data_IF_212919721934
#
_entry.id   IF_212919721934
#
_cell.length_a   1.000
_cell.length_b   1.000
_cell.length_c   1.000
_cell.angle_alpha   90.00
_cell.angle_beta   90.00
_cell.angle_gamma   90.00
#
_symmetry.space_group_name_H-M   'P 1'
#
loop_
_entity.id
_entity.type
_entity.pdbx_description
1 polymer ?
#
# COMPACT_ATOMS: atom_id res chain seq x y z
N UNK A 1 19.92 10.51 2.14
CA UNK A 1 18.93 8.84 2.63
C UNK A 1 17.93 9.34 2.79
N UNK A 2 16.96 8.20 2.13
CA UNK A 2 15.76 7.97 2.16
C UNK A 2 15.07 7.08 3.51
N UNK A 3 14.17 6.94 3.94
CA UNK A 3 13.37 6.27 5.14
C UNK A 3 12.33 5.87 4.42
N UNK A 4 11.64 4.39 4.70
CA UNK A 4 10.66 4.24 4.31
C UNK A 4 10.07 3.52 5.68
N UNK A 5 8.67 3.23 6.06
CA UNK A 5 7.82 2.35 6.90
C UNK A 5 7.26 1.40 6.31
N UNK A 6 7.13 0.00 6.54
CA UNK A 6 6.37 -1.27 6.79
C UNK A 6 5.26 -0.96 8.06
N UNK A 7 3.93 -1.33 7.49
CA UNK A 7 2.86 -1.48 8.13
C UNK A 7 2.13 -2.66 7.82
N UNK A 8 1.84 -3.36 9.27
CA UNK A 8 0.96 -4.23 9.43
C UNK A 8 -0.23 -3.69 8.46
N UNK A 9 -1.17 -3.86 7.43
CA UNK A 9 -1.71 -3.36 6.87
C UNK A 9 -3.59 -3.64 7.98
N UNK A 10 -3.82 -2.49 8.48
CA UNK A 10 -4.96 -1.98 8.92
C UNK A 10 -6.05 -0.97 8.32
N UNK A 11 -7.63 -0.81 8.48
CA UNK A 11 -8.06 0.23 7.44
C UNK A 11 -7.84 1.74 7.68
N UNK A 12 -7.32 1.84 9.00
CA UNK A 12 -7.06 3.16 9.56
C UNK A 12 -5.84 3.32 9.30
N UNK A 13 -4.69 2.54 8.84
CA UNK A 13 -3.33 2.77 8.67
C UNK A 13 -2.67 4.03 7.88
N UNK A 14 -3.86 4.77 7.13
CA UNK A 14 -3.76 6.39 6.91
C UNK A 14 -3.23 6.90 7.90
N UNK A 15 -3.77 6.86 8.85
CA UNK A 15 -3.18 8.20 10.36
C UNK A 15 -1.35 7.55 10.74
N UNK A 16 -1.29 6.50 10.44
CA UNK A 16 0.29 6.09 10.64
C UNK A 16 0.94 6.53 9.27
N UNK A 17 0.55 6.47 8.02
CA UNK A 17 1.48 7.14 7.01
C UNK A 17 1.05 8.55 7.17
N UNK A 18 0.07 9.34 7.40
CA UNK A 18 0.35 10.96 7.87
C UNK A 18 1.30 11.11 8.67
N UNK A 19 1.22 10.55 10.04
CA UNK A 19 2.77 10.82 10.80
C UNK A 19 4.00 10.32 9.97
N UNK A 20 4.10 9.64 9.50
CA UNK A 20 5.30 8.87 8.84
C UNK A 20 5.69 10.45 7.82
N UNK A 21 4.47 10.99 6.96
CA UNK A 21 5.17 11.97 6.04
C UNK A 21 4.98 13.13 6.99
N UNK A 22 4.50 13.77 7.80
CA UNK A 22 4.81 15.01 8.92
C UNK A 22 6.34 14.85 9.11
N UNK A 23 6.80 13.30 9.70
CA UNK A 23 8.30 12.99 10.00
C UNK A 23 9.60 13.22 8.88
N UNK A 24 8.75 13.20 7.83
CA UNK A 24 9.64 12.89 6.68
C UNK A 24 9.82 11.75 6.10
N UNK A 25 9.12 10.78 6.37
CA UNK A 25 9.20 9.40 5.83
C UNK A 25 9.09 9.64 3.99
N UNK A 26 9.57 9.12 2.78
CA UNK A 26 9.37 8.97 1.57
C UNK A 26 8.47 7.96 1.54
N UNK A 27 8.37 6.82 2.04
CA UNK A 27 7.68 5.90 1.44
C UNK A 27 6.93 4.85 3.04
N UNK A 28 5.97 4.71 2.36
CA UNK A 28 5.25 3.93 3.07
C UNK A 28 4.14 2.62 2.49
N UNK A 29 4.66 1.55 3.03
CA UNK A 29 4.51 0.22 2.74
C UNK A 29 3.54 -0.96 3.10
N UNK A 30 2.65 -1.26 2.66
CA UNK A 30 1.20 -1.58 3.04
C UNK A 30 1.46 -3.33 2.89
N UNK A 31 1.15 -4.26 3.47
CA UNK A 31 1.46 -5.57 3.67
C UNK A 31 -0.04 -6.09 3.15
N UNK A 32 -0.22 -7.41 1.95
CA UNK A 32 -0.87 -7.81 1.05
C UNK A 32 -1.14 -9.61 1.99
N UNK A 33 -1.72 -9.49 3.12
CA UNK A 33 -2.16 -10.71 3.57
C UNK A 33 -3.04 -10.73 4.62
N UNK A 34 -3.91 -11.79 3.45
CA UNK A 34 -5.81 -11.69 3.47
C UNK A 34 -6.34 -12.15 4.75
N UNK A 35 -5.57 -12.61 5.41
CA UNK A 35 -6.12 -13.36 6.97
C UNK A 35 -5.68 -13.04 7.88
N UNK A 36 -4.80 -11.94 7.84
CA UNK A 36 -4.13 -11.07 9.09
C UNK A 36 -4.36 -9.45 8.96
N UNK A 37 -4.76 -9.07 7.97
CA UNK A 37 -4.69 -7.47 7.79
C UNK A 37 -5.76 -7.08 6.54
N UNK A 38 -5.66 -5.93 6.56
CA UNK A 38 -7.20 -5.29 6.04
C UNK A 38 -6.39 -5.25 4.96
N UNK A 39 -7.78 -4.77 3.56
CA UNK A 39 -7.07 -4.81 1.69
C UNK A 39 -6.40 -3.91 1.48
N UNK A 40 -5.51 -4.14 0.94
CA UNK A 40 -4.18 -3.03 0.81
C UNK A 40 -4.78 -1.92 -0.08
N UNK A 41 -5.84 -1.93 -0.97
CA UNK A 41 -5.87 -0.81 -2.00
C UNK A 41 -6.95 -0.10 -1.45
N UNK A 42 -7.42 -0.59 -0.48
CA UNK A 42 -9.08 0.07 0.36
C UNK A 42 -7.94 1.29 0.85
N UNK A 43 -6.73 0.67 2.27
CA UNK A 43 -5.86 1.53 3.17
C UNK A 43 -5.07 2.26 1.75
N UNK A 44 -4.75 1.81 1.20
CA UNK A 44 -3.65 3.18 0.33
C UNK A 44 -4.41 4.35 -0.18
N UNK A 45 -6.33 4.05 -0.34
CA UNK A 45 -6.92 4.47 -1.33
C UNK A 45 -6.96 6.06 0.00
N UNK A 46 -7.39 5.17 1.11
CA UNK A 46 -7.74 6.07 2.69
C UNK A 46 -6.37 7.42 2.64
N UNK A 47 -5.05 6.51 3.17
CA UNK A 47 -3.90 7.41 2.86
C UNK A 47 -3.79 8.29 1.83
N UNK A 48 -3.90 8.09 0.41
CA UNK A 48 -3.61 8.74 -0.76
C UNK A 48 -4.47 10.12 -0.61
N UNK A 49 -5.73 10.41 -0.23
CA UNK A 49 -6.89 11.36 0.12
C UNK A 49 -6.10 12.41 1.20
N UNK A 50 -5.10 11.46 2.32
CA UNK A 50 -5.04 11.99 3.27
C UNK A 50 -3.45 12.36 3.50
N UNK A 51 -2.14 12.41 2.67
CA UNK A 51 -1.09 12.56 2.13
C UNK A 51 -1.02 13.44 1.33
N UNK A 52 0.27 14.17 0.78
CA UNK A 52 -0.04 14.73 -0.12
C UNK A 52 1.52 14.56 -1.19
N UNK A 53 2.38 13.55 -0.40
CA UNK A 53 4.27 13.85 -0.21
C UNK A 53 4.53 12.20 -0.71
N UNK A 54 4.55 11.73 0.79
CA UNK A 54 4.60 10.22 1.04
C UNK A 54 4.19 9.21 -0.50
N UNK A 55 5.05 8.41 -0.84
CA UNK A 55 4.73 7.22 -1.59
C UNK A 55 4.38 5.81 -0.87
N UNK A 56 3.03 5.66 -1.91
CA UNK A 56 2.56 4.17 -0.78
C UNK A 56 2.44 3.06 -1.76
N UNK A 57 3.03 2.29 -1.25
CA UNK A 57 3.28 0.94 -2.24
C UNK A 57 3.20 -0.32 -1.70
N UNK A 58 2.63 -1.46 -2.21
CA UNK A 58 2.35 -2.91 -1.92
C UNK A 58 3.82 -3.27 -1.86
N UNK A 59 3.86 -3.96 -0.07
CA UNK A 59 5.31 -4.01 0.41
C UNK A 59 4.83 -5.93 1.15
N UNK A 60 4.53 -6.81 0.21
CA UNK A 60 4.45 -6.89 -1.39
C UNK A 60 3.08 -7.52 -1.71
N UNK A 61 2.13 -6.87 -2.75
CA UNK A 61 1.58 -7.75 -3.25
C UNK A 61 1.58 -8.99 -3.81
N UNK A 62 0.79 -10.02 -3.36
CA UNK A 62 0.58 -10.73 -4.36
C UNK A 62 0.04 -11.25 -5.55
N UNK A 63 0.45 -11.27 -6.60
CA UNK A 63 -0.16 -11.08 -8.07
C UNK A 63 -0.98 -12.31 -8.50
N UNK A 64 -0.90 -13.88 -7.88
CA UNK A 64 -1.86 -14.59 -8.00
C UNK A 64 -2.95 -14.62 -7.04
N UNK A 65 -3.17 -13.83 -6.17
CA UNK A 65 -3.92 -13.60 -5.03
C UNK A 65 -5.41 -12.40 -5.58
N UNK A 66 -4.96 -11.76 -7.21
CA UNK A 66 -6.55 -11.69 -7.94
C UNK A 66 -5.82 -11.48 -9.55
N UNK A 67 -6.87 -11.24 -10.45
CA UNK A 67 -6.49 -11.68 -11.92
C UNK A 67 -6.01 -10.35 -12.32
N UNK A 68 -5.15 -10.22 -12.64
CA UNK A 68 -4.20 -9.52 -13.75
C UNK A 68 -5.23 -7.98 -13.83
N UNK A 69 -6.10 -7.88 -14.55
CA UNK A 69 -6.74 -6.96 -14.96
C UNK A 69 -7.31 -5.79 -13.74
N UNK A 70 -7.42 -6.55 -12.50
CA UNK A 70 -8.10 -6.30 -11.18
C UNK A 70 -7.34 -5.60 -10.54
N UNK A 71 -5.96 -6.08 -10.71
CA UNK A 71 -4.89 -5.39 -10.15
C UNK A 71 -4.76 -4.30 -10.41
N UNK A 72 -4.62 -4.07 -12.02
CA UNK A 72 -3.77 -2.97 -12.97
C UNK A 72 -4.83 -1.90 -12.72
N UNK A 73 -5.87 -2.48 -12.65
CA UNK A 73 -7.38 -0.82 -12.50
C UNK A 73 -6.84 -0.33 -10.94
N UNK A 74 -7.03 -1.27 -9.57
CA UNK A 74 -6.54 -0.72 -8.54
C UNK A 74 -5.17 0.33 -8.48
N UNK A 75 -4.22 0.12 -9.24
CA UNK A 75 -3.19 0.92 -9.09
C UNK A 75 -2.92 1.75 -10.14
N UNK A 76 -3.90 1.52 -11.14
CA UNK A 76 -4.51 3.04 -12.03
C UNK A 76 -5.43 3.83 -11.14
N UNK A 77 -6.29 2.84 -10.58
CA UNK A 77 -7.26 4.43 -9.95
C UNK A 77 -6.54 4.87 -8.57
N UNK A 78 -6.11 3.81 -7.78
CA UNK A 78 -5.11 4.99 -6.71
C UNK A 78 -3.97 5.89 -7.23
N UNK A 79 -3.75 5.74 -8.77
CA UNK A 79 -2.03 6.73 -9.45
C UNK A 79 -3.19 7.98 -9.48
N UNK A 80 -4.45 7.62 -9.95
CA UNK A 80 -5.21 9.04 -10.33
C UNK A 80 -5.59 9.82 -9.09
N UNK A 81 -5.69 9.02 -7.53
CA UNK A 81 -5.62 10.05 -6.34
C UNK A 81 -4.19 10.33 -6.31
N UNK A 82 -3.30 9.48 -6.14
CA UNK A 82 -2.28 10.37 -5.69
C UNK A 82 -1.21 10.19 -6.92
N UNK A 83 -1.45 11.26 -7.86
CA UNK A 83 -0.53 11.45 -9.63
C UNK A 83 0.91 11.00 -8.91
N UNK A 84 1.79 10.26 -9.28
CA UNK A 84 3.49 9.94 -9.42
C UNK A 84 3.72 9.24 -8.05
N UNK A 85 2.66 8.72 -7.10
CA UNK A 85 3.19 8.81 -5.64
C UNK A 85 2.96 7.18 -5.53
N UNK A 86 2.07 6.02 -6.65
CA UNK A 86 1.74 4.89 -6.06
C UNK A 86 3.08 3.91 -6.74
N UNK A 87 3.08 2.59 -5.53
CA UNK A 87 4.05 1.97 -6.09
C UNK A 87 3.76 0.26 -5.85
N UNK A 88 4.16 -0.14 -7.19
CA UNK A 88 3.83 -1.77 -7.45
C UNK A 88 4.68 -2.27 -7.05
N UNK A 89 5.23 -2.93 -5.48
CA UNK A 89 6.09 -3.82 -5.28
C UNK A 89 4.85 -5.09 -5.09
N UNK A 90 6.14 -6.08 -6.26
CA UNK A 90 5.41 -7.57 -5.62
C UNK A 90 6.14 -8.83 -5.16
N UNK A 91 5.65 -9.70 -4.67
CA UNK A 91 6.41 -11.06 -4.62
C UNK A 91 5.35 -12.47 -5.05
N UNK A 92 5.94 -13.26 -4.34
CA UNK A 92 5.37 -14.82 -4.31
C UNK A 92 4.66 -14.88 -2.88
N UNK A 93 4.82 -14.10 -2.48
CA UNK A 93 4.14 -14.22 -0.91
C UNK A 93 4.54 -15.22 0.10
N UNK A 94 4.10 -14.95 1.17
CA UNK A 94 4.50 -15.83 2.41
C UNK A 94 3.53 -16.03 3.44
N UNK A 95 2.94 -14.77 4.35
CA UNK A 95 1.96 -15.21 5.04
C UNK A 95 0.48 -14.95 4.01
N UNK A 96 0.35 -14.04 3.40
CA UNK A 96 -0.61 -14.03 2.42
C UNK A 96 -1.05 -15.76 1.58
N UNK A 97 0.00 -16.69 1.49
CA UNK A 97 -0.15 -17.95 1.10
C UNK A 97 -0.88 -18.90 1.99
N UNK A 98 -0.50 -18.50 3.70
CA UNK A 98 -0.93 -19.17 4.62
C UNK A 98 -2.55 -19.45 5.00
N UNK A 99 -3.32 -20.49 4.49
CA UNK A 99 -4.66 -20.73 5.00
C UNK A 99 -5.10 -20.79 6.47
#
# INVERSE_FOLDING_TARGET
>A
MQFGIAIPTAADSWRLVRRAEELGFSHAWFFDTQMLSADPFVAMAAAAMQTTRIRLGTGVLIPSNRIAPVAANAFASLNKLAPGRIVFGISTGFTGRRT
#
